data_IF_478741997634
#
_entry.id   IF_478741997634
#
_cell.length_a   1.000
_cell.length_b   1.000
_cell.length_c   1.000
_cell.angle_alpha   90.00
_cell.angle_beta   90.00
_cell.angle_gamma   90.00
#
_symmetry.space_group_name_H-M   'P 1'
#
loop_
_entity.id
_entity.type
_entity.pdbx_description
1 polymer ?
#
# COMPACT_ATOMS: atom_id res chain seq x y z
N UNK A 1 16.45 20.23 33.28
CA UNK A 1 15.55 19.41 33.42
C UNK A 1 16.01 17.94 34.54
N UNK A 2 15.16 17.66 35.41
CA UNK A 2 15.58 16.47 36.38
C UNK A 2 15.38 15.24 35.35
N UNK A 3 16.41 13.91 35.49
CA UNK A 3 16.59 12.56 34.83
C UNK A 3 15.16 11.72 34.70
N UNK A 4 13.89 12.94 35.21
CA UNK A 4 12.93 11.72 35.01
C UNK A 4 12.16 12.43 34.13
N UNK A 5 12.24 13.85 33.79
CA UNK A 5 11.77 14.82 32.90
C UNK A 5 12.72 14.40 31.12
N UNK A 6 13.60 14.44 31.45
CA UNK A 6 14.24 13.95 30.02
C UNK A 6 14.18 12.92 29.14
N UNK A 7 13.87 11.64 29.89
CA UNK A 7 13.10 10.26 29.08
C UNK A 7 12.29 10.90 28.25
N UNK A 8 10.96 11.02 28.92
CA UNK A 8 9.65 11.41 28.42
C UNK A 8 9.95 12.33 27.29
N UNK A 9 10.33 13.71 27.47
CA UNK A 9 10.37 14.96 26.42
C UNK A 9 11.09 14.22 25.87
N UNK A 10 12.10 13.41 25.54
CA UNK A 10 13.36 12.94 24.13
C UNK A 10 11.63 12.17 23.89
N UNK A 11 11.23 11.05 24.54
CA UNK A 11 10.28 9.80 23.76
C UNK A 11 9.45 10.80 22.55
N UNK A 12 8.59 12.02 23.60
CA UNK A 12 7.94 12.71 22.96
C UNK A 12 8.53 13.41 21.60
N UNK A 13 9.51 14.05 21.65
CA UNK A 13 9.79 14.63 20.76
C UNK A 13 10.58 13.43 19.54
N UNK A 14 10.92 12.25 19.99
CA UNK A 14 11.10 11.41 18.78
C UNK A 14 9.75 11.22 18.31
N UNK A 15 8.71 10.94 18.38
CA UNK A 15 7.35 10.44 18.20
C UNK A 15 6.71 12.03 17.01
N UNK A 16 6.67 12.70 17.54
CA UNK A 16 6.96 14.08 17.04
C UNK A 16 7.80 14.53 15.72
N UNK A 17 9.00 13.97 16.02
CA UNK A 17 9.65 14.16 14.67
C UNK A 17 9.66 13.00 13.65
N UNK A 18 9.03 11.75 14.00
CA UNK A 18 8.84 10.55 13.42
C UNK A 18 7.50 10.99 12.41
N UNK A 19 6.68 11.48 12.84
CA UNK A 19 5.58 11.80 11.94
C UNK A 19 5.57 13.38 11.26
N UNK A 20 6.63 14.19 11.41
CA UNK A 20 7.17 15.20 11.00
C UNK A 20 7.55 14.43 9.57
N UNK A 21 8.73 13.72 9.95
CA UNK A 21 9.40 13.16 8.78
C UNK A 21 8.51 12.01 7.99
N UNK A 22 7.62 11.67 7.98
CA UNK A 22 6.55 10.92 7.54
C UNK A 22 5.91 11.58 6.78
N UNK A 23 4.77 13.01 7.46
CA UNK A 23 4.33 13.90 6.96
C UNK A 23 5.54 14.46 5.41
N UNK A 24 6.18 14.83 5.47
CA UNK A 24 7.53 15.65 5.03
C UNK A 24 7.31 14.56 3.72
N UNK A 25 8.11 13.39 3.84
CA UNK A 25 8.28 12.66 3.22
C UNK A 25 7.25 12.42 2.01
N UNK A 26 5.90 11.99 2.74
CA UNK A 26 4.82 11.59 1.22
C UNK A 26 3.93 12.68 0.96
N UNK A 27 4.54 13.99 1.94
CA UNK A 27 3.70 15.30 1.02
C UNK A 27 4.85 15.63 -0.05
N UNK A 28 6.60 15.54 0.08
CA UNK A 28 7.10 16.19 -0.95
C UNK A 28 7.30 14.89 -2.07
N UNK A 29 6.59 13.38 -1.71
CA UNK A 29 6.83 13.09 -3.09
C UNK A 29 5.37 13.15 -3.75
N UNK A 30 4.27 13.05 -3.32
CA UNK A 30 3.07 12.96 -3.79
C UNK A 30 2.15 14.41 -3.61
N UNK A 31 2.07 14.46 -2.68
CA UNK A 31 1.09 16.18 -2.21
C UNK A 31 0.63 15.40 -0.52
N UNK A 32 0.28 16.81 0.00
CA UNK A 32 -0.06 16.87 1.23
C UNK A 32 -1.71 16.12 1.54
N UNK A 33 -2.72 16.21 0.54
CA UNK A 33 -3.86 15.70 0.78
C UNK A 33 -3.81 14.24 0.91
N UNK A 34 -2.87 13.89 0.20
CA UNK A 34 -2.10 12.42 -0.30
C UNK A 34 -1.88 11.49 0.97
N UNK A 35 -0.87 12.54 1.46
CA UNK A 35 -0.60 12.16 3.04
C UNK A 35 -1.36 12.07 3.99
N UNK A 36 -2.56 12.98 4.00
CA UNK A 36 -3.82 12.89 4.97
C UNK A 36 -4.56 11.58 4.73
N UNK A 37 -5.11 11.48 3.26
CA UNK A 37 -5.31 10.27 3.16
C UNK A 37 -5.33 8.85 3.15
N UNK A 38 -3.57 8.63 3.49
CA UNK A 38 -3.36 7.81 3.82
C UNK A 38 -3.01 7.49 4.91
N UNK A 39 -2.40 8.63 5.85
CA UNK A 39 -2.54 8.62 7.26
C UNK A 39 -3.73 8.13 8.11
N UNK A 40 -5.32 8.78 7.34
CA UNK A 40 -5.99 8.38 7.94
C UNK A 40 -6.43 6.67 7.45
N UNK A 41 -6.55 6.28 5.95
CA UNK A 41 -6.27 4.62 6.04
C UNK A 41 -5.97 3.92 6.71
N UNK A 42 -4.36 4.38 7.29
CA UNK A 42 -3.53 2.99 7.95
C UNK A 42 -3.12 3.79 9.62
N UNK A 43 -4.15 4.58 10.02
CA UNK A 43 -3.69 5.12 11.61
C UNK A 43 -3.31 4.53 12.36
N UNK A 44 -4.21 3.36 12.72
CA UNK A 44 -3.75 2.47 13.52
C UNK A 44 -2.53 1.60 13.45
N UNK A 45 -1.74 1.72 12.45
CA UNK A 45 -0.23 1.31 12.16
C UNK A 45 0.62 2.38 12.38
N UNK A 46 0.32 3.22 12.10
CA UNK A 46 1.22 4.44 12.22
C UNK A 46 1.12 4.70 13.49
N UNK A 47 -0.07 5.06 14.15
CA UNK A 47 0.33 5.30 15.78
C UNK A 47 0.42 4.44 16.43
N UNK A 48 0.37 3.13 16.34
CA UNK A 48 1.25 1.90 17.02
C UNK A 48 2.97 2.13 16.78
N UNK A 49 3.66 2.58 15.53
CA UNK A 49 4.65 2.74 15.30
C UNK A 49 4.91 3.83 15.67
N UNK A 50 4.36 5.25 16.09
CA UNK A 50 4.53 6.23 16.73
C UNK A 50 4.81 6.08 18.05
N UNK A 51 4.47 6.04 18.75
CA UNK A 51 3.95 5.48 20.01
C UNK A 51 4.73 4.79 20.57
N UNK A 52 5.40 3.30 20.09
CA UNK A 52 6.42 2.51 20.39
C UNK A 52 7.25 2.68 20.05
N UNK A 53 7.90 3.60 18.90
CA UNK A 53 9.03 3.98 18.75
C UNK A 53 9.40 5.41 20.06
N UNK A 54 8.08 6.11 20.39
CA UNK A 54 8.54 7.38 21.52
C UNK A 54 8.68 6.56 22.79
N UNK A 55 8.11 5.41 23.18
CA UNK A 55 8.42 4.56 24.30
C UNK A 55 10.14 4.12 24.21
N UNK A 56 10.25 3.43 23.18
CA UNK A 56 12.07 3.09 22.94
C UNK A 56 12.78 3.97 23.27
N UNK A 57 12.66 5.16 22.84
CA UNK A 57 13.64 6.09 22.46
C UNK A 57 13.70 6.79 24.05
N UNK A 58 12.07 7.20 25.01
CA UNK A 58 12.08 7.51 26.33
C UNK A 58 12.95 6.59 26.95
N UNK A 59 12.46 4.97 26.76
CA UNK A 59 13.17 4.25 27.55
C UNK A 59 15.14 4.08 28.09
N UNK A 60 15.56 3.98 26.44
CA UNK A 60 16.68 4.07 26.00
C UNK A 60 17.68 5.05 26.39
N UNK A 61 16.83 6.67 26.39
CA UNK A 61 17.52 7.51 27.35
C UNK A 61 17.40 7.48 28.45
N UNK A 62 16.24 6.80 29.22
CA UNK A 62 16.76 6.65 30.46
C UNK A 62 17.43 5.38 30.98
N UNK A 63 17.28 4.47 30.18
CA UNK A 63 18.39 3.37 30.80
C UNK A 63 20.17 3.94 30.40
N UNK A 64 20.32 4.83 29.52
CA UNK A 64 21.58 4.58 28.99
C UNK A 64 22.09 5.98 30.04
N UNK A 65 21.32 6.97 30.47
CA UNK A 65 21.51 8.11 31.62
C UNK A 65 21.57 7.13 32.76
N UNK A 66 20.96 5.96 33.29
CA UNK A 66 21.18 5.26 34.47
C UNK A 66 22.37 4.55 34.67
N UNK A 67 22.63 3.54 34.01
CA UNK A 67 23.87 2.66 33.43
C UNK A 67 25.27 3.99 33.55
N UNK A 68 25.02 4.91 32.71
CA UNK A 68 26.13 5.85 32.91
C UNK A 68 26.54 6.73 34.18
N UNK A 69 24.86 6.42 35.15
CA UNK A 69 25.75 7.20 36.36
C UNK A 69 26.00 5.96 37.43
N UNK A 70 25.88 4.71 37.07
CA UNK A 70 26.19 3.52 37.70
C UNK A 70 28.09 3.03 37.33
N UNK A 71 28.16 3.62 36.56
CA UNK A 71 29.67 3.37 35.35
C UNK A 71 28.90 1.65 35.11
N UNK A 72 28.60 1.15 34.19
CA UNK A 72 28.61 -0.19 34.26
C UNK A 72 28.57 -0.53 33.18
N UNK A 73 29.37 -0.71 32.29
CA UNK A 73 30.06 -1.28 30.80
C UNK A 73 29.03 -2.29 30.23
N UNK A 74 29.18 -2.12 28.87
CA UNK A 74 28.61 -3.25 28.14
C UNK A 74 27.03 -3.43 28.07
N UNK A 75 25.99 -3.47 29.04
CA UNK A 75 24.49 -3.41 28.78
C UNK A 75 24.19 -2.36 27.57
N UNK A 76 24.88 -1.26 26.89
CA UNK A 76 24.43 -0.43 26.21
C UNK A 76 24.39 -0.79 24.79
N UNK A 77 24.87 -2.18 24.50
CA UNK A 77 25.27 -2.29 22.90
C UNK A 77 23.81 -3.66 22.94
N UNK A 78 23.24 -4.26 23.42
CA UNK A 78 22.09 -4.81 23.28
C UNK A 78 21.16 -4.02 22.86
N UNK A 79 21.13 -2.89 23.92
CA UNK A 79 20.23 -1.77 23.40
C UNK A 79 20.17 -1.03 22.10
N UNK A 80 21.34 -0.81 21.98
CA UNK A 80 22.06 -0.35 20.71
C UNK A 80 21.38 -0.92 19.19
N UNK A 81 21.66 -2.37 19.19
CA UNK A 81 21.28 -3.18 18.17
C UNK A 81 19.45 -3.58 18.19
N UNK A 82 18.79 -3.52 19.23
CA UNK A 82 17.43 -3.48 19.37
C UNK A 82 16.64 -1.81 18.63
N UNK A 83 17.33 -0.79 18.94
CA UNK A 83 16.93 -0.02 18.72
C UNK A 83 17.37 0.80 17.34
N UNK A 84 18.18 0.03 16.61
CA UNK A 84 19.18 0.11 15.63
C UNK A 84 18.39 -0.77 14.01
N UNK A 85 17.67 -1.64 14.73
CA UNK A 85 16.60 -2.50 13.94
C UNK A 85 15.02 -2.05 13.45
N UNK A 86 14.96 -1.59 14.49
CA UNK A 86 13.61 -0.74 14.45
C UNK A 86 13.94 0.79 13.91
N UNK A 87 14.52 1.68 13.96
CA UNK A 87 14.88 2.68 13.38
C UNK A 87 14.93 2.29 11.67
N UNK A 88 15.71 1.39 11.64
CA UNK A 88 15.80 1.15 9.73
C UNK A 88 14.67 0.79 9.55
N UNK A 89 14.02 -0.35 9.84
CA UNK A 89 12.83 -0.77 9.41
C UNK A 89 11.67 0.37 9.55
N UNK A 90 11.90 1.51 10.27
CA UNK A 90 11.66 2.75 9.93
C UNK A 90 11.41 3.42 8.86
N UNK A 91 12.65 3.60 8.55
CA UNK A 91 13.64 4.51 7.57
C UNK A 91 12.82 4.13 6.38
N UNK A 92 13.11 2.11 6.39
CA UNK A 92 12.73 1.49 5.27
C UNK A 92 10.99 1.81 4.97
N UNK A 93 9.94 1.65 6.22
CA UNK A 93 8.67 2.09 5.73
C UNK A 93 8.30 3.63 5.35
N UNK A 94 9.39 4.55 5.68
CA UNK A 94 8.95 6.16 5.09
C UNK A 94 9.81 5.73 3.41
N UNK A 95 10.78 5.27 3.32
CA UNK A 95 11.46 5.18 2.14
C UNK A 95 10.70 4.39 1.11
N UNK A 96 9.67 3.64 1.25
CA UNK A 96 8.74 2.94 -0.22
C UNK A 96 8.00 3.91 -0.42
N UNK A 97 7.81 5.50 0.28
CA UNK A 97 7.04 6.30 -0.67
C UNK A 97 7.76 6.52 -1.91
N UNK A 98 9.17 6.83 -1.27
CA UNK A 98 10.27 7.37 -2.87
C UNK A 98 10.16 6.01 -3.57
N UNK A 99 9.69 5.30 -3.75
CA UNK A 99 9.50 4.07 -4.71
C UNK A 99 9.41 5.37 -6.04
N UNK A 100 8.94 6.46 -6.62
CA UNK A 100 8.40 7.01 -8.37
C UNK A 100 9.77 7.80 -7.72
N UNK A 101 10.61 8.53 -7.25
CA UNK A 101 11.58 9.01 -6.93
C UNK A 101 13.12 7.76 -7.27
N UNK A 102 12.90 6.73 -6.29
CA UNK A 102 13.93 5.80 -6.73
C UNK A 102 13.94 5.15 -8.26
N UNK A 103 12.46 5.10 -8.43
CA UNK A 103 12.63 4.60 -10.10
C UNK A 103 13.30 5.31 -11.63
N UNK A 104 12.52 6.99 -10.84
CA UNK A 104 13.60 8.20 -11.65
C UNK A 104 14.80 8.29 -11.65
N UNK A 105 15.78 8.30 -11.11
CA UNK A 105 17.09 8.25 -10.85
C UNK A 105 17.58 6.33 -10.96
N UNK A 106 16.89 5.80 -11.66
CA UNK A 106 17.78 4.57 -12.35
C UNK A 106 18.18 3.46 -11.04
N UNK A 107 16.99 3.30 -10.09
CA UNK A 107 16.78 1.77 -9.14
C UNK A 107 15.57 1.32 -9.34
N UNK A 108 14.82 1.14 -10.55
CA UNK A 108 13.60 0.49 -10.60
C UNK A 108 13.21 -0.92 -9.95
N UNK A 109 14.91 -1.43 -9.76
CA UNK A 109 14.50 -3.13 -8.95
C UNK A 109 14.88 -2.82 -7.82
N UNK A 110 15.51 -1.37 -6.94
CA UNK A 110 15.13 -1.14 -5.59
C UNK A 110 13.40 -0.95 -4.98
N UNK A 111 13.01 -0.31 -6.00
CA UNK A 111 11.53 0.49 -5.60
C UNK A 111 10.88 -0.59 -5.93
N UNK A 112 10.60 -1.18 -6.94
CA UNK A 112 9.55 -2.33 -7.01
C UNK A 112 10.22 -3.64 -6.02
N UNK A 113 11.21 -3.66 -5.12
CA UNK A 113 11.25 -4.31 -3.74
C UNK A 113 10.90 -3.75 -2.85
N UNK A 114 11.04 -2.31 -2.63
CA UNK A 114 10.53 -1.72 -1.48
C UNK A 114 8.74 -1.70 -1.04
N UNK A 115 8.07 -1.05 -2.61
CA UNK A 115 6.52 -1.56 -2.68
C UNK A 115 6.15 -2.61 -2.37
N UNK A 116 6.80 -3.73 -2.99
CA UNK A 116 6.25 -5.09 -2.66
C UNK A 116 6.28 -5.43 -1.43
N UNK A 117 7.21 -4.90 -0.68
CA UNK A 117 6.96 -5.15 0.83
C UNK A 117 6.98 -4.07 2.29
N UNK A 118 6.06 -3.55 1.66
CA UNK A 118 6.06 -2.56 2.41
C UNK A 118 5.40 -3.22 3.66
N UNK A 119 4.08 -3.80 3.59
CA UNK A 119 3.43 -4.04 5.13
C UNK A 119 4.50 -4.88 5.74
N UNK A 120 5.49 -5.73 5.23
CA UNK A 120 6.64 -6.60 5.72
C UNK A 120 7.49 -5.44 6.71
N UNK A 121 7.76 -4.09 6.20
CA UNK A 121 8.33 -3.25 7.01
C UNK A 121 8.01 -2.85 8.01
N UNK A 122 6.52 -2.43 8.14
CA UNK A 122 5.55 -2.10 8.53
C UNK A 122 5.46 -3.31 10.10
N UNK A 123 5.55 -4.61 9.29
CA UNK A 123 5.03 -5.38 10.97
C UNK A 123 6.34 -5.49 11.50
N UNK A 124 7.74 -5.39 10.88
CA UNK A 124 9.29 -5.84 10.90
C UNK A 124 9.02 -4.69 12.34
N UNK A 125 8.84 -3.60 11.77
CA UNK A 125 9.12 -2.19 12.52
C UNK A 125 8.50 -2.48 13.82
N UNK A 126 6.69 -2.68 14.05
CA UNK A 126 6.36 -2.93 15.35
C UNK A 126 6.77 -4.13 16.20
N UNK A 127 7.26 -5.12 16.06
CA UNK A 127 7.58 -6.34 16.09
C UNK A 127 9.06 -5.82 16.91
N UNK A 128 9.43 -5.47 15.96
CA UNK A 128 11.07 -5.16 16.81
C UNK A 128 10.99 -3.71 17.87
N UNK A 129 10.04 -3.27 17.78
CA UNK A 129 9.47 -1.83 19.18
C UNK A 129 9.29 -2.87 19.76
N UNK A 130 8.37 -3.71 19.97
CA UNK A 130 7.89 -4.44 20.83
C UNK A 130 8.86 -5.19 21.62
N UNK A 131 10.41 -6.02 20.76
CA UNK A 131 10.82 -6.77 21.46
C UNK A 131 11.87 -5.06 22.20
N UNK A 132 12.39 -4.39 21.15
CA UNK A 132 13.04 -3.04 21.82
C UNK A 132 12.78 -3.35 23.51
N UNK A 133 11.33 -2.88 23.47
CA UNK A 133 10.58 -1.92 24.68
C UNK A 133 11.29 -2.96 25.65
N UNK A 134 10.68 -4.23 25.26
CA UNK A 134 10.97 -6.14 26.69
C UNK A 134 12.23 -5.53 27.35
N UNK A 135 13.33 -5.46 25.99
CA UNK A 135 14.54 -5.57 26.41
C UNK A 135 15.19 -4.19 27.61
N UNK A 136 14.48 -3.59 27.35
CA UNK A 136 15.37 -2.12 27.56
C UNK A 136 14.23 -2.45 29.04
N UNK A 137 13.28 -2.84 29.63
CA UNK A 137 12.40 -2.87 31.00
C UNK A 137 13.04 -4.49 31.66
N UNK A 138 13.63 -5.45 30.93
CA UNK A 138 14.69 -6.04 31.83
C UNK A 138 15.71 -5.74 31.78
N UNK A 139 16.73 -4.94 31.27
CA UNK A 139 18.01 -4.08 32.34
C UNK A 139 17.22 -3.10 32.94
N UNK A 140 15.87 -2.89 33.35
CA UNK A 140 15.58 -1.53 34.12
C UNK A 140 15.37 -2.74 35.26
N UNK A 141 15.00 -3.73 35.41
CA UNK A 141 14.33 -4.87 36.58
C UNK A 141 15.89 -5.47 36.71
N UNK A 142 16.89 -6.22 35.89
CA UNK A 142 18.14 -7.14 35.93
C UNK A 142 19.20 -6.25 36.82
N UNK A 143 19.02 -4.51 36.46
CA UNK A 143 20.17 -3.52 37.48
C UNK A 143 19.33 -2.91 38.22
N UNK A 144 18.28 -2.88 38.79
CA UNK A 144 17.95 -2.82 39.88
C UNK A 144 17.42 -0.93 39.36
N UNK A 145 17.47 -0.31 38.24
CA UNK A 145 17.09 1.36 37.81
C UNK A 145 15.47 1.31 38.16
N UNK A 146 14.52 0.25 38.06
CA UNK A 146 13.67 0.90 38.04
C UNK A 146 12.82 1.17 39.10
N UNK A 147 12.63 2.73 40.02
CA UNK A 147 12.39 3.36 40.41
C UNK A 147 10.69 2.85 41.16
N UNK A 148 10.05 3.83 41.61
CA UNK A 148 8.44 4.22 42.06
C UNK A 148 7.87 3.89 40.64
N UNK A 149 8.56 4.52 39.95
CA UNK A 149 8.12 5.07 38.03
C UNK A 149 7.55 3.60 37.90
N UNK A 150 7.89 2.15 37.57
CA UNK A 150 7.71 0.87 36.62
C UNK A 150 7.24 0.04 38.14
N UNK A 151 7.03 0.19 38.77
CA UNK A 151 6.25 -0.32 40.02
C UNK A 151 5.26 -1.37 39.70
N UNK A 152 4.36 -1.12 39.26
CA UNK A 152 3.71 -2.45 38.28
C UNK A 152 4.05 -3.13 37.27
N UNK A 153 4.40 -2.79 36.45
CA UNK A 153 5.47 -3.25 35.21
C UNK A 153 6.30 -4.10 35.94
N UNK A 154 7.27 -3.44 36.57
CA UNK A 154 8.43 -5.15 37.55
C UNK A 154 7.77 -6.10 38.65
N UNK A 155 6.29 -6.05 38.24
CA UNK A 155 5.94 -7.34 39.09
C UNK A 155 6.19 -8.80 38.07
N UNK A 156 6.54 -8.38 37.05
CA UNK A 156 6.44 -9.23 36.24
C UNK A 156 8.01 -9.70 35.98
N UNK A 157 8.63 -11.22 35.55
CA UNK A 157 9.50 -11.15 35.12
C UNK A 157 9.97 -10.95 33.68
N UNK A 158 10.63 -9.83 33.63
CA UNK A 158 11.09 -9.39 32.10
C UNK A 158 12.01 -10.30 31.59
N UNK A 159 12.45 -10.95 32.33
CA UNK A 159 13.64 -12.08 31.31
C UNK A 159 12.60 -12.81 30.66
N UNK A 160 11.41 -13.27 31.17
CA UNK A 160 10.55 -14.40 30.60
C UNK A 160 9.86 -13.31 29.30
N UNK A 161 9.48 -12.31 29.73
CA UNK A 161 8.30 -11.92 28.92
C UNK A 161 9.06 -11.32 27.56
N UNK A 162 10.52 -11.18 27.61
CA UNK A 162 11.53 -10.69 26.61
C UNK A 162 11.46 -11.57 25.45
N UNK A 163 11.68 -13.25 26.06
CA UNK A 163 11.48 -14.06 25.58
C UNK A 163 10.50 -14.83 24.67
N UNK A 164 8.77 -14.27 25.27
CA UNK A 164 8.19 -14.31 25.28
C UNK A 164 7.57 -13.27 23.96
N UNK A 165 8.14 -12.11 24.22
CA UNK A 165 8.42 -11.15 22.73
C UNK A 165 8.86 -11.50 21.89
N UNK A 166 10.04 -12.14 21.88
CA UNK A 166 10.96 -12.61 20.53
C UNK A 166 10.53 -13.68 20.20
N UNK A 167 9.91 -14.88 20.73
CA UNK A 167 9.23 -15.83 19.80
C UNK A 167 7.65 -15.68 19.30
N UNK A 168 6.91 -14.92 19.73
CA UNK A 168 6.04 -14.39 19.33
C UNK A 168 6.20 -13.25 18.30
N UNK A 169 7.25 -12.36 18.23
CA UNK A 169 7.61 -12.01 17.25
C UNK A 169 8.16 -12.62 15.70
N UNK A 170 8.86 -13.29 16.25
CA UNK A 170 9.24 -14.80 14.96
C UNK A 170 8.27 -15.21 14.36
N UNK A 171 7.17 -15.49 15.63
CA UNK A 171 5.64 -16.76 14.90
C UNK A 171 5.21 -15.45 14.20
N UNK A 172 4.70 -14.53 13.95
CA UNK A 172 3.76 -13.06 13.54
C UNK A 172 4.50 -12.73 12.33
N UNK A 173 6.06 -12.89 12.41
CA UNK A 173 6.49 -12.60 10.90
C UNK A 173 6.49 -13.43 10.49
N UNK A 174 6.75 -15.16 10.73
CA UNK A 174 7.01 -16.06 9.78
C UNK A 174 5.49 -16.61 9.13
N UNK A 175 4.35 -15.95 9.93
CA UNK A 175 3.41 -16.38 9.49
C UNK A 175 2.80 -15.21 8.78
N UNK A 176 3.24 -14.05 8.89
CA UNK A 176 3.35 -13.10 8.02
C UNK A 176 3.65 -13.20 6.82
N UNK A 177 4.81 -13.41 6.52
CA UNK A 177 5.78 -13.73 5.39
C UNK A 177 5.02 -14.96 4.88
N UNK A 178 4.82 -15.74 5.29
CA UNK A 178 4.37 -17.21 4.65
C UNK A 178 2.77 -16.59 3.90
N UNK A 179 1.82 -15.98 4.53
CA UNK A 179 0.53 -15.69 4.03
C UNK A 179 0.86 -15.15 2.79
N UNK A 180 1.69 -13.69 3.04
CA UNK A 180 2.31 -12.93 1.75
C UNK A 180 2.69 -13.33 0.76
N UNK A 181 4.01 -14.77 1.06
CA UNK A 181 4.21 -14.99 0.02
C UNK A 181 3.85 -16.80 -0.81
N UNK A 182 2.24 -17.46 0.19
CA UNK A 182 1.78 -17.87 -0.50
C UNK A 182 0.64 -17.66 -1.15
N UNK A 183 -0.03 -16.04 -1.14
CA UNK A 183 -0.75 -15.78 -1.88
C UNK A 183 -0.29 -15.31 -3.55
N UNK A 184 1.17 -14.63 -3.24
CA UNK A 184 1.60 -14.74 -4.99
C UNK A 184 1.69 -15.61 -5.25
N UNK A 185 1.97 -17.26 -5.33
CA UNK A 185 1.93 -18.07 -6.41
C UNK A 185 0.08 -18.47 -6.75
N UNK A 186 -0.84 -17.72 -6.19
CA UNK A 186 -2.27 -18.28 -6.81
C UNK A 186 -2.41 -17.64 -8.31
N UNK A 187 -1.35 -16.19 -7.93
CA UNK A 187 -1.86 -15.28 -9.53
C UNK A 187 -1.20 -15.86 -10.64
N UNK A 188 -0.72 -17.17 -10.80
CA UNK A 188 0.28 -17.43 -11.67
C UNK A 188 -0.50 -18.62 -12.24
N UNK A 189 -1.02 -19.88 -11.85
CA UNK A 189 -1.97 -20.78 -11.81
C UNK A 189 -2.84 -21.08 -12.91
N UNK A 190 -3.43 -19.56 -13.29
CA UNK A 190 -4.42 -19.84 -13.67
C UNK A 190 -4.90 -19.18 -15.48
N UNK A 191 -3.60 -18.76 -16.07
CA UNK A 191 -3.32 -18.30 -17.70
C UNK A 191 -2.38 -19.58 -18.18
N UNK A 192 -2.31 -20.78 -18.23
CA UNK A 192 -1.36 -21.13 -19.00
C UNK A 192 -2.85 -22.72 -19.16
N UNK A 193 -3.78 -22.07 -19.65
CA UNK A 193 -4.90 -23.05 -20.91
C UNK A 193 -5.12 -22.48 -21.89
N UNK A 194 -3.77 -21.78 -22.49
CA UNK A 194 -4.20 -21.49 -23.99
C UNK A 194 -4.60 -22.91 -24.86
N UNK A 195 -5.17 -23.28 -25.10
CA UNK A 195 -5.53 -24.57 -25.53
C UNK A 195 -4.69 -24.38 -27.13
N UNK A 196 -3.90 -24.23 -27.79
CA UNK A 196 -3.82 -23.97 -29.34
C UNK A 196 -4.47 -24.76 -30.02
N UNK A 197 -5.66 -24.60 -30.69
CA UNK A 197 -6.54 -25.06 -31.56
C UNK A 197 -5.89 -24.79 -33.04
N UNK A 198 -6.17 -25.84 -33.90
CA UNK A 198 -5.64 -25.74 -35.56
C UNK A 198 -6.24 -24.42 -36.47
N UNK A 199 -5.61 -23.58 -37.12
CA UNK A 199 -6.50 -22.77 -37.90
C UNK A 199 -7.07 -23.28 -39.35
N UNK A 200 -8.47 -24.13 -38.99
CA UNK A 200 -8.96 -24.23 -40.11
C UNK A 200 -9.27 -22.81 -40.40
N UNK A 201 -8.98 -22.75 -41.95
CA UNK A 201 -9.52 -21.62 -42.91
C UNK A 201 -10.97 -21.27 -43.12
N UNK A 202 -11.97 -20.59 -42.32
CA UNK A 202 -12.93 -20.25 -42.15
C UNK A 202 -12.92 -18.59 -41.96
N UNK A 203 -13.87 -17.91 -43.26
CA UNK A 203 -13.90 -16.75 -44.10
C UNK A 203 -14.04 -15.79 -42.79
N UNK A 204 -12.79 -14.66 -42.18
CA UNK A 204 -13.05 -13.81 -41.52
C UNK A 204 -14.12 -12.88 -41.34
N UNK A 205 -14.88 -12.59 -40.36
CA UNK A 205 -15.67 -11.11 -40.45
C UNK A 205 -15.09 -10.26 -40.33
N UNK A 206 -14.55 -9.14 -40.92
CA UNK A 206 -13.95 -8.24 -40.76
C UNK A 206 -14.36 -7.13 -39.37
N UNK A 207 -13.20 -7.54 -38.65
CA UNK A 207 -13.32 -7.01 -37.70
C UNK A 207 -12.61 -5.32 -37.89
N UNK A 208 -13.41 -4.09 -38.16
CA UNK A 208 -12.91 -2.73 -37.77
C UNK A 208 -12.71 -2.37 -36.81
N UNK A 209 -11.21 -2.55 -36.49
CA UNK A 209 -10.46 -2.01 -35.12
C UNK A 209 -9.92 -0.09 -35.38
N UNK A 210 -11.49 0.54 -34.50
CA UNK A 210 -11.13 1.58 -34.35
C UNK A 210 -9.67 2.47 -33.81
N UNK A 211 -9.41 3.39 -33.33
CA UNK A 211 -7.97 3.62 -32.57
C UNK A 211 -8.32 3.64 -30.89
N UNK A 212 -7.81 3.15 -30.29
CA UNK A 212 -7.91 3.44 -28.22
C UNK A 212 -7.67 5.01 -28.21
N UNK A 213 -8.59 5.31 -26.98
CA UNK A 213 -8.35 6.40 -26.76
C UNK A 213 -8.09 5.99 -25.40
N UNK A 214 -6.98 7.05 -24.88
CA UNK A 214 -6.49 7.24 -23.51
C UNK A 214 -7.24 8.77 -22.82
N UNK A 215 -7.46 8.43 -21.39
CA UNK A 215 -8.00 9.86 -20.52
C UNK A 215 -6.73 9.42 -19.36
N UNK A 216 -6.50 10.19 -18.98
CA UNK A 216 -5.91 9.96 -17.05
C UNK A 216 -6.51 11.41 -16.70
N UNK A 217 -7.11 11.65 -15.53
CA UNK A 217 -7.71 12.46 -14.89
C UNK A 217 -7.61 11.62 -13.39
N UNK A 218 -7.49 12.56 -12.40
CA UNK A 218 -7.37 12.33 -10.98
C UNK A 218 -6.69 11.05 -10.73
N UNK A 219 -5.80 10.85 -11.57
CA UNK A 219 -4.47 10.16 -10.89
C UNK A 219 -5.19 8.40 -11.20
N UNK A 220 -6.13 8.41 -12.16
CA UNK A 220 -6.51 6.99 -12.84
C UNK A 220 -6.63 7.81 -14.60
N UNK A 221 -5.63 6.66 -14.91
CA UNK A 221 -5.95 6.46 -16.45
C UNK A 221 -6.67 5.31 -16.74
N UNK A 222 -7.65 5.93 -18.03
CA UNK A 222 -8.20 4.62 -18.69
C UNK A 222 -7.85 4.81 -20.31
N UNK A 223 -7.53 3.71 -20.62
CA UNK A 223 -7.32 3.17 -21.72
C UNK A 223 -8.43 2.10 -22.71
N UNK A 224 -9.62 3.04 -23.54
CA UNK A 224 -10.44 2.26 -24.27
C UNK A 224 -10.67 1.75 -25.68
N UNK A 225 -10.54 0.89 -26.56
CA UNK A 225 -10.50 0.84 -27.34
C UNK A 225 -11.89 -0.15 -27.64
N UNK A 226 -12.74 0.27 -28.44
CA UNK A 226 -14.06 -0.09 -29.33
C UNK A 226 -13.55 -1.19 -29.76
N UNK A 227 -14.58 -2.08 -29.84
CA UNK A 227 -14.58 -3.54 -30.63
C UNK A 227 -15.75 -3.66 -31.22
N UNK A 228 -16.04 -3.64 -32.79
CA UNK A 228 -17.56 -4.07 -33.40
C UNK A 228 -17.75 -4.92 -33.69
N UNK A 229 -18.43 -5.61 -33.75
CA UNK A 229 -19.05 -6.75 -35.17
C UNK A 229 -20.09 -6.48 -36.34
N UNK A 230 -20.35 -6.73 -37.24
CA UNK A 230 -21.10 -6.27 -38.38
C UNK A 230 -22.03 -7.08 -37.78
N UNK A 231 -23.56 -5.86 -36.95
CA UNK A 231 -24.95 -6.40 -36.45
C UNK A 231 -25.07 -7.12 -35.39
N UNK A 232 -23.45 -6.89 -34.60
CA UNK A 232 -23.72 -7.64 -33.53
C UNK A 232 -23.32 -6.86 -32.38
N UNK A 233 -23.18 -6.92 -31.16
CA UNK A 233 -22.63 -6.44 -29.91
C UNK A 233 -21.88 -5.60 -29.99
N UNK A 234 -21.89 -4.10 -29.40
CA UNK A 234 -20.73 -3.31 -29.09
C UNK A 234 -19.75 -3.69 -27.75
N UNK A 235 -18.36 -4.08 -28.36
CA UNK A 235 -17.60 -4.24 -26.84
C UNK A 235 -16.42 -2.66 -26.91
N UNK A 236 -16.13 -3.00 -25.43
CA UNK A 236 -14.48 -1.58 -25.54
C UNK A 236 -14.08 -2.48 -24.57
N UNK A 237 -12.72 -2.87 -25.02
CA UNK A 237 -11.55 -3.40 -24.03
C UNK A 237 -11.17 -2.27 -23.62
N UNK A 238 -11.47 -2.16 -22.06
CA UNK A 238 -10.66 -1.26 -21.15
C UNK A 238 -9.74 -1.72 -20.41
N UNK A 239 -8.34 -1.01 -20.51
CA UNK A 239 -7.52 -1.23 -19.55
C UNK A 239 -7.37 0.38 -18.11
N UNK A 240 -7.64 0.18 -17.03
CA UNK A 240 -7.32 0.87 -16.07
C UNK A 240 -6.34 1.12 -15.26
N UNK A 241 -5.64 2.02 -14.73
CA UNK A 241 -4.70 2.01 -14.24
C UNK A 241 -4.51 3.19 -13.31
N UNK A 242 -3.82 3.32 -12.13
CA UNK A 242 -3.80 3.77 -11.20
C UNK A 242 -2.56 3.91 -9.77
N UNK A 243 -2.11 5.01 -9.77
CA UNK A 243 -0.95 5.27 -8.70
C UNK A 243 -1.26 6.25 -7.45
N UNK A 244 -2.80 6.53 -7.62
CA UNK A 244 -3.46 7.72 -6.25
C UNK A 244 -4.79 7.48 -7.19
N UNK A 245 -5.81 6.86 -5.88
CA UNK A 245 -7.38 6.31 -5.97
C UNK A 245 -7.80 5.47 -5.97
N UNK A 246 -8.97 5.35 -5.81
CA UNK A 246 -9.71 3.71 -6.12
C UNK A 246 -10.12 3.41 -7.11
N UNK A 247 -10.07 1.92 -7.27
CA UNK A 247 -10.83 1.05 -8.43
C UNK A 247 -11.85 0.40 -7.87
N UNK A 248 -12.87 0.76 -6.87
CA UNK A 248 -13.75 -0.28 -5.93
C UNK A 248 -15.34 0.67 -6.80
N UNK A 249 -15.52 0.42 -8.30
CA UNK A 249 -16.26 0.69 -8.98
C UNK A 249 -16.80 -0.28 -9.95
N UNK A 250 -18.06 -0.86 -9.88
CA UNK A 250 -18.60 -1.52 -10.96
C UNK A 250 -18.48 -1.00 -12.24
N UNK A 251 -18.23 -1.49 -13.11
CA UNK A 251 -17.89 -0.76 -14.56
C UNK A 251 -19.73 -1.00 -14.93
N UNK A 252 -19.94 -2.21 -15.01
CA UNK A 252 -21.61 -2.30 -15.80
C UNK A 252 -22.36 -1.27 -15.17
N UNK A 253 -22.22 -0.99 -13.79
CA UNK A 253 -23.66 0.12 -13.34
C UNK A 253 -23.18 1.50 -13.43
N UNK A 254 -22.10 2.10 -14.12
CA UNK A 254 -21.58 3.27 -13.59
C UNK A 254 -21.27 3.76 -15.25
N UNK A 255 -21.26 2.78 -16.09
CA UNK A 255 -21.37 2.71 -17.80
C UNK A 255 -22.31 3.33 -18.53
N UNK A 256 -22.25 4.15 -19.57
CA UNK A 256 -23.58 4.56 -19.86
C UNK A 256 -23.09 5.03 -22.11
N UNK A 257 -23.65 4.01 -22.62
CA UNK A 257 -23.34 4.02 -24.52
C UNK A 257 -24.39 5.34 -24.77
N UNK A 258 -24.09 6.39 -25.36
CA UNK A 258 -25.02 7.22 -26.29
C UNK A 258 -24.14 7.41 -27.45
N UNK A 259 -25.54 7.02 -28.62
CA UNK A 259 -25.58 6.71 -30.40
C UNK A 259 -25.68 8.73 -30.59
N UNK A 260 -25.55 8.41 -31.95
CA UNK A 260 -25.66 10.34 -32.53
C UNK A 260 -26.87 11.04 -32.33
N UNK A 261 -28.29 9.94 -32.11
CA UNK A 261 -29.17 10.33 -32.27
C UNK A 261 -30.07 10.53 -30.65
N UNK A 262 -28.77 10.73 -29.41
CA UNK A 262 -29.10 10.79 -28.25
C UNK A 262 -29.92 9.32 -27.41
N UNK A 263 -29.93 8.21 -27.97
CA UNK A 263 -30.16 7.20 -27.10
C UNK A 263 -28.95 6.21 -26.05
N UNK A 264 -29.68 6.09 -24.84
CA UNK A 264 -28.64 5.57 -24.30
C UNK A 264 -29.11 4.03 -23.99
N UNK A 265 -27.69 3.72 -23.89
CA UNK A 265 -28.10 1.95 -23.65
C UNK A 265 -27.41 1.66 -22.14
N UNK A 266 -27.56 0.73 -21.79
CA UNK A 266 -26.93 0.05 -20.58
C UNK A 266 -25.88 -0.90 -20.88
N UNK A 267 -24.83 -1.13 -20.27
CA UNK A 267 -23.87 -2.66 -20.50
C UNK A 267 -24.72 -3.83 -19.92
N UNK A 268 -24.34 -4.81 -20.85
CA UNK A 268 -25.19 -6.34 -20.48
C UNK A 268 -23.87 -6.63 -19.29
N UNK A 269 -22.77 -6.61 -19.87
CA UNK A 269 -21.63 -7.09 -18.82
C UNK A 269 -20.39 -6.10 -18.88
N UNK A 270 -19.59 -6.91 -17.95
CA UNK A 270 -18.43 -6.43 -17.69
C UNK A 270 -17.52 -8.05 -17.13
N UNK A 271 -16.64 -8.63 -18.73
CA UNK A 271 -15.56 -9.56 -18.36
C UNK A 271 -14.35 -8.70 -17.70
N UNK A 272 -13.55 -9.36 -16.57
CA UNK A 272 -12.70 -9.10 -16.34
C UNK A 272 -12.31 -8.83 -14.81
N UNK A 273 -11.05 -8.36 -14.52
CA UNK A 273 -10.41 -7.94 -13.38
C UNK A 273 -11.56 -7.12 -12.46
N UNK A 274 -12.29 -7.80 -11.08
CA UNK A 274 -13.04 -7.39 -10.09
C UNK A 274 -12.58 -6.04 -9.53
N UNK A 275 -13.66 -5.51 -9.19
CA UNK A 275 -13.43 -4.34 -8.17
C UNK A 275 -11.99 -3.94 -7.44
N UNK A 276 -11.43 -3.11 -7.65
CA UNK A 276 -10.11 -2.42 -6.76
C UNK A 276 -9.19 -2.89 -7.43
N UNK A 277 -8.05 -2.89 -6.32
CA UNK A 277 -6.57 -3.01 -6.79
C UNK A 277 -6.47 -1.96 -7.10
N UNK A 278 -4.81 -2.06 -8.55
CA UNK A 278 -4.17 -0.58 -8.89
C UNK A 278 -3.81 -0.54 -10.44
N UNK A 279 -4.90 -1.70 -11.02
CA UNK A 279 -4.83 -2.25 -12.65
C UNK A 279 -6.04 -3.03 -12.49
N UNK A 280 -6.89 -2.45 -13.90
CA UNK A 280 -8.24 -3.28 -13.95
C UNK A 280 -8.00 -3.34 -15.56
N UNK A 281 -8.00 -5.00 -16.00
CA UNK A 281 -8.34 -4.77 -17.42
C UNK A 281 -9.67 -5.72 -17.92
N UNK A 282 -10.17 -5.59 -18.96
CA UNK A 282 -11.33 -6.22 -18.93
C UNK A 282 -12.26 -5.71 -20.55
N UNK A 283 -13.31 -6.45 -20.76
CA UNK A 283 -14.32 -6.01 -22.34
C UNK A 283 -15.75 -5.94 -21.45
N UNK A 284 -16.23 -4.65 -21.58
CA UNK A 284 -17.33 -3.73 -21.76
C UNK A 284 -18.63 -4.00 -22.01
N UNK A 285 -19.54 -4.90 -22.25
CA UNK A 285 -20.01 -5.75 -23.46
C UNK A 285 -21.38 -4.40 -23.39
N UNK A 286 -22.41 -3.95 -24.41
CA UNK A 286 -23.37 -3.62 -24.61
C UNK A 286 -24.65 -4.20 -26.04
N UNK A 287 -25.46 -3.77 -26.05
CA UNK A 287 -26.52 -4.38 -26.94
C UNK A 287 -26.03 -3.68 -28.22
N UNK A 288 -26.37 -4.38 -29.45
CA UNK A 288 -26.22 -3.75 -30.46
C UNK A 288 -26.89 -2.73 -30.61
N UNK A 289 -26.08 -1.76 -31.45
CA UNK A 289 -26.66 -0.60 -31.70
C UNK A 289 -26.72 0.01 -32.99
N UNK A 290 -27.63 0.49 -34.08
CA UNK A 290 -27.34 0.88 -35.17
C UNK A 290 -26.21 2.27 -35.76
N UNK A 291 -25.10 1.28 -36.32
CA UNK A 291 -23.81 1.51 -36.20
C UNK A 291 -23.80 2.58 -37.19
N UNK A 292 -24.64 4.15 -36.71
CA UNK A 292 -24.36 5.00 -38.03
C UNK A 292 -23.84 6.42 -36.78
N UNK A 293 -23.11 7.05 -37.18
CA UNK A 293 -22.96 8.10 -36.50
C UNK A 293 -21.49 7.91 -35.53
N UNK A 294 -21.68 9.11 -34.96
CA UNK A 294 -20.66 8.98 -33.50
C UNK A 294 -21.76 7.77 -32.00
N UNK A 295 -20.54 7.12 -31.95
CA UNK A 295 -20.45 6.80 -30.29
C UNK A 295 -20.35 7.32 -29.35
N UNK A 296 -20.46 7.41 -28.16
CA UNK A 296 -19.73 7.78 -26.92
C UNK A 296 -20.29 7.33 -25.36
N UNK A 297 -19.32 6.60 -24.98
CA UNK A 297 -19.04 5.96 -24.04
C UNK A 297 -18.66 7.27 -22.85
N UNK A 298 -19.51 7.26 -21.79
CA UNK A 298 -19.59 7.93 -20.81
C UNK A 298 -19.41 6.94 -19.38
N UNK A 299 -18.61 7.43 -18.30
CA UNK A 299 -18.41 6.75 -17.22
C UNK A 299 -18.13 7.79 -16.45
N UNK A 300 -18.88 7.45 -14.99
CA UNK A 300 -19.75 8.36 -14.44
C UNK A 300 -18.94 7.52 -12.78
N UNK A 301 -18.59 8.92 -11.65
CA UNK A 301 -18.27 8.63 -10.62
C UNK A 301 -17.11 8.18 -10.40
N UNK A 302 -15.98 8.10 -10.90
CA UNK A 302 -14.91 8.17 -10.90
C UNK A 302 -14.32 8.63 -11.05
N UNK A 303 -13.51 9.46 -9.94
CA UNK A 303 -13.26 10.66 -9.39
C UNK A 303 -13.77 12.26 -9.31
N UNK A 304 -13.85 12.62 -9.87
CA UNK A 304 -14.14 14.10 -9.59
C UNK A 304 -14.77 14.73 -10.85
N UNK A 305 -14.51 14.16 -12.08
CA UNK A 305 -15.38 14.61 -13.30
C UNK A 305 -15.81 12.97 -14.19
N UNK A 306 -16.85 13.29 -14.74
CA UNK A 306 -16.89 11.88 -15.62
C UNK A 306 -16.09 11.43 -16.38
N UNK A 307 -16.04 10.64 -17.29
CA UNK A 307 -14.56 10.00 -18.47
C UNK A 307 -15.88 9.90 -19.71
N UNK A 308 -15.41 10.64 -20.52
CA UNK A 308 -16.15 10.58 -21.92
C UNK A 308 -15.54 10.16 -23.11
N UNK A 309 -15.40 9.43 -23.58
CA UNK A 309 -14.89 8.78 -24.79
C UNK A 309 -15.84 8.78 -26.33
N UNK A 310 -15.54 9.31 -27.39
CA UNK A 310 -16.35 9.11 -28.28
C UNK A 310 -15.63 8.91 -29.40
N UNK A 311 -16.17 7.86 -30.83
CA UNK A 311 -15.93 7.41 -31.39
C UNK A 311 -16.75 8.26 -32.90
N UNK A 312 -16.06 8.22 -33.95
CA UNK A 312 -16.90 8.44 -35.59
C UNK A 312 -17.02 7.53 -36.51
N UNK A 313 -17.98 6.31 -36.25
CA UNK A 313 -18.16 4.82 -36.51
C UNK A 313 -18.82 5.13 -37.94
N UNK A 314 -18.85 6.06 -39.00
CA UNK A 314 -19.30 6.84 -39.97
C UNK A 314 -18.24 5.85 -40.90
N UNK A 315 -18.55 4.72 -41.26
CA UNK A 315 -17.81 3.84 -42.82
C UNK A 315 -18.34 4.66 -44.00
#
# INVERSE_FOLDING_TARGET
>A
MSLKQRPVVMGFSASVALLIVYFGIVSLSESFEHAILQFREIWYWITLLVTGFGIQVGLYSYVRAALRAREIAGATTSLAAASGVSTTSMVACCAHHLTDVFAIIGLSALSAVLAKYQLLFIILGILSNFVGITLMLEVVQTHGIGGRWFGSIMSFDMTKAKWAAIYLSVFLFSVSFFVTYSGAQQGFSSSVIATSAPSTLSSLPVSTTLPTRAVTQDSIEFAVTPSFSQGGEVAFEIGITTHSGSLDFDLAQISTLEDDSGNRYSPLSWEGSPTGGHHRSGKLAFPPVEQTGTLTLIIVGVGIEDRVFSWDIRQ
#
